data_IF_446293763249
#
_entry.id   IF_446293763249
#
_cell.length_a   1.000
_cell.length_b   1.000
_cell.length_c   1.000
_cell.angle_alpha   90.00
_cell.angle_beta   90.00
_cell.angle_gamma   90.00
#
_symmetry.space_group_name_H-M   'P 1'
#
loop_
_entity.id
_entity.type
_entity.pdbx_description
1 polymer ?
#
# COMPACT_ATOMS: atom_id res chain seq x y z
N UNK A 1 3.43 5.92 -18.00
CA UNK A 1 4.11 5.15 -17.94
C UNK A 1 3.66 3.44 -17.23
N UNK A 2 4.31 2.23 -17.29
CA UNK A 2 3.20 1.49 -17.35
C UNK A 2 2.62 1.08 -16.33
N UNK A 3 3.04 1.02 -14.89
CA UNK A 3 2.54 0.88 -13.52
C UNK A 3 1.78 2.02 -13.16
N UNK A 4 2.29 3.06 -13.40
CA UNK A 4 1.29 4.28 -12.98
C UNK A 4 0.22 4.11 -13.46
N UNK A 5 0.09 4.13 -14.93
CA UNK A 5 -1.05 3.93 -15.95
C UNK A 5 -1.38 2.97 -15.43
N UNK A 6 -2.07 1.50 -15.36
CA UNK A 6 -2.22 1.22 -14.02
C UNK A 6 -3.11 1.13 -13.08
N UNK A 7 -2.25 1.79 -12.42
CA UNK A 7 -2.24 2.22 -11.14
C UNK A 7 -3.43 3.36 -11.21
N UNK A 8 -3.50 4.02 -12.11
CA UNK A 8 -4.62 5.37 -12.30
C UNK A 8 -5.67 4.43 -12.45
N UNK A 9 -5.61 3.83 -13.52
CA UNK A 9 -7.08 3.42 -13.67
C UNK A 9 -7.63 2.11 -12.92
N UNK A 10 -6.80 1.41 -11.98
CA UNK A 10 -7.55 0.51 -11.20
C UNK A 10 -8.04 1.59 -9.76
N UNK A 11 -7.08 2.56 -9.26
CA UNK A 11 -8.06 3.74 -8.72
C UNK A 11 -9.30 4.14 -9.01
N UNK A 12 -9.26 4.63 -10.36
CA UNK A 12 -10.55 5.09 -10.48
C UNK A 12 -11.57 4.37 -10.84
N UNK A 13 -11.35 3.09 -11.80
CA UNK A 13 -12.51 2.09 -11.81
C UNK A 13 -12.79 1.35 -10.50
N UNK A 14 -11.56 1.24 -9.47
CA UNK A 14 -12.28 0.84 -8.48
C UNK A 14 -13.00 1.42 -7.69
N UNK A 15 -13.07 3.11 -7.44
CA UNK A 15 -13.71 4.23 -7.15
C UNK A 15 -14.95 3.98 -7.69
N UNK A 16 -15.15 4.31 -8.77
CA UNK A 16 -16.73 4.07 -9.55
C UNK A 16 -17.20 3.39 -9.54
N UNK A 17 -16.82 1.76 -8.46
CA UNK A 17 -17.45 0.60 -8.82
C UNK A 17 -17.88 0.19 -7.50
N UNK A 18 -17.73 1.36 -6.65
CA UNK A 18 -18.18 1.53 -5.03
C UNK A 18 -18.79 2.53 -4.60
N UNK A 19 -18.04 3.86 -4.63
CA UNK A 19 -18.83 4.89 -4.75
C UNK A 19 -19.15 6.13 -5.49
N UNK A 20 -18.58 5.81 -6.84
CA UNK A 20 -18.77 6.86 -8.21
C UNK A 20 -17.11 7.56 -8.47
N UNK A 21 -17.64 8.20 -9.23
CA UNK A 21 -15.51 8.68 -10.00
C UNK A 21 -15.39 9.71 -9.28
N UNK A 22 -13.91 9.49 -8.63
CA UNK A 22 -13.95 10.39 -7.61
C UNK A 22 -13.34 11.80 -8.73
N UNK A 23 -13.78 13.37 -7.76
CA UNK A 23 -13.30 14.76 -8.65
C UNK A 23 -12.14 15.29 -8.34
N UNK A 24 -11.15 13.73 -7.29
CA UNK A 24 -9.74 13.93 -7.44
C UNK A 24 -9.06 13.25 -6.20
N UNK A 25 -7.72 12.53 -6.52
CA UNK A 25 -6.80 11.91 -5.85
C UNK A 25 -5.87 12.46 -4.62
N UNK A 26 -5.77 12.40 -3.86
CA UNK A 26 -4.43 12.43 -2.96
C UNK A 26 -3.66 11.40 -2.79
N UNK A 27 -2.49 11.38 -3.14
CA UNK A 27 -1.25 10.43 -3.16
C UNK A 27 -0.58 10.46 -2.06
N UNK A 28 -0.49 8.92 -1.50
CA UNK A 28 0.84 9.13 -0.34
C UNK A 28 1.80 7.93 -0.68
N UNK A 29 3.22 8.59 -1.18
CA UNK A 29 4.21 7.36 -0.87
C UNK A 29 5.11 7.21 -0.21
N UNK A 30 4.75 6.23 0.90
CA UNK A 30 5.65 5.65 1.63
C UNK A 30 6.19 4.94 1.45
N UNK A 31 7.86 5.23 1.90
CA UNK A 31 8.60 3.98 1.61
C UNK A 31 9.50 4.49 3.09
N UNK A 32 10.35 3.57 4.25
CA UNK A 32 10.98 3.68 5.17
C UNK A 32 12.54 3.11 3.74
N UNK A 33 13.22 3.51 4.77
CA UNK A 33 14.67 3.55 4.34
C UNK A 33 15.45 2.20 4.88
N UNK A 34 15.64 0.95 4.91
CA UNK A 34 16.20 0.01 5.64
C UNK A 34 17.51 0.14 5.99
N UNK A 35 17.92 0.68 5.32
CA UNK A 35 20.13 1.26 5.55
C UNK A 35 19.91 2.35 6.17
N UNK A 36 18.83 3.40 6.56
CA UNK A 36 18.81 4.84 6.88
C UNK A 36 19.66 5.48 5.74
N UNK A 37 19.09 5.15 4.44
CA UNK A 37 19.31 6.62 3.23
C UNK A 37 18.36 7.48 4.16
N UNK A 38 18.56 8.72 3.68
CA UNK A 38 17.75 10.03 3.85
C UNK A 38 16.47 10.02 2.82
N UNK A 39 15.52 10.30 3.76
CA UNK A 39 14.82 10.40 3.03
C UNK A 39 14.23 11.44 1.96
N UNK A 40 15.17 12.49 1.52
CA UNK A 40 15.65 13.26 0.62
C UNK A 40 15.74 12.12 -0.68
N UNK A 41 16.54 11.45 -0.27
CA UNK A 41 16.83 10.52 -1.20
C UNK A 41 15.87 9.07 -2.05
N UNK A 42 14.89 9.18 -1.21
CA UNK A 42 13.85 8.55 -1.55
C UNK A 42 12.73 9.48 -1.84
N UNK A 43 12.78 10.47 -1.47
CA UNK A 43 12.02 11.31 -2.43
C UNK A 43 12.41 11.67 -3.77
N UNK A 44 13.22 12.28 -3.98
CA UNK A 44 13.92 12.09 -5.28
C UNK A 44 13.67 10.96 -5.99
N UNK A 45 14.32 9.42 -5.66
CA UNK A 45 13.79 8.48 -6.23
C UNK A 45 12.43 8.54 -7.11
N UNK A 46 11.65 8.67 -6.30
CA UNK A 46 10.14 8.56 -6.22
C UNK A 46 9.24 10.30 -6.65
N UNK A 47 10.47 11.07 -7.38
CA UNK A 47 9.48 11.93 -8.01
C UNK A 47 9.24 11.92 -9.56
N UNK A 48 10.40 10.83 -10.53
CA UNK A 48 9.86 10.68 -11.73
C UNK A 48 8.28 9.42 -11.53
N UNK A 49 8.12 8.85 -10.28
CA UNK A 49 6.97 7.83 -10.54
C UNK A 49 5.47 8.61 -10.12
N UNK A 50 6.16 9.77 -9.14
CA UNK A 50 5.19 10.73 -8.40
C UNK A 50 4.40 11.93 -9.80
N UNK A 51 5.55 11.75 -10.58
CA UNK A 51 5.05 12.61 -11.62
C UNK A 51 4.24 11.73 -12.65
N UNK A 52 4.97 10.68 -13.13
CA UNK A 52 4.00 9.82 -13.59
C UNK A 52 2.43 9.48 -13.42
N UNK A 53 2.35 9.18 -12.16
CA UNK A 53 1.04 9.12 -11.46
C UNK A 53 0.25 10.08 -11.77
N UNK A 54 0.87 11.40 -11.33
CA UNK A 54 -0.44 12.67 -11.74
C UNK A 54 -0.62 12.84 -12.93
N UNK A 55 0.55 12.49 -13.79
CA UNK A 55 0.04 12.67 -15.55
C UNK A 55 -1.13 11.55 -15.52
N UNK A 56 -0.62 10.43 -15.56
CA UNK A 56 -1.85 9.24 -15.98
C UNK A 56 -2.94 9.30 -15.00
N UNK A 57 -2.97 10.06 -14.13
CA UNK A 57 -4.70 10.15 -13.73
C UNK A 57 -5.49 11.76 -14.26
N UNK A 58 -4.30 12.49 -14.74
CA UNK A 58 -4.85 13.72 -15.53
C UNK A 58 -5.47 12.91 -16.63
N UNK A 59 -4.49 11.70 -17.44
CA UNK A 59 -5.61 11.42 -18.45
C UNK A 59 -6.24 10.76 -18.49
N UNK A 60 -6.97 10.68 -17.14
CA UNK A 60 -7.89 10.02 -17.34
C UNK A 60 -8.59 11.04 -16.28
N UNK A 61 -9.10 12.16 -16.90
CA UNK A 61 -9.49 14.06 -16.22
C UNK A 61 -9.87 13.46 -14.93
N UNK A 62 -8.68 13.26 -13.79
CA UNK A 62 -9.15 13.15 -12.47
C UNK A 62 -7.63 13.44 -11.90
N UNK A 63 -8.04 14.73 -11.26
CA UNK A 63 -6.73 15.42 -10.75
C UNK A 63 -6.06 15.02 -9.61
N UNK A 64 -4.67 14.81 -9.88
CA UNK A 64 -3.92 14.72 -8.10
C UNK A 64 -3.87 15.55 -7.84
N UNK A 65 -4.60 16.04 -6.59
CA UNK A 65 -5.13 17.36 -5.63
C UNK A 65 -3.60 17.33 -4.92
N UNK A 66 -3.01 16.39 -4.61
CA UNK A 66 -1.69 16.57 -3.70
C UNK A 66 -1.00 15.09 -3.98
N UNK A 67 0.46 15.30 -3.91
CA UNK A 67 0.91 14.14 -4.01
C UNK A 67 2.42 14.06 -2.45
N UNK A 68 2.50 13.38 -2.36
CA UNK A 68 3.79 13.20 -0.84
C UNK A 68 4.49 12.38 -0.72
N UNK A 69 5.74 12.29 -0.69
CA UNK A 69 6.63 11.63 -0.05
C UNK A 69 6.37 11.54 1.62
N UNK A 70 6.28 10.38 1.96
CA UNK A 70 6.48 10.08 3.72
C UNK A 70 7.78 9.00 4.00
N UNK A 71 8.76 9.68 4.12
CA UNK A 71 10.06 8.61 4.65
C UNK A 71 10.69 9.18 5.74
N UNK A 72 11.13 8.41 6.70
CA UNK A 72 12.34 8.94 7.57
C UNK A 72 11.43 9.85 8.23
N UNK A 73 10.23 9.63 8.85
CA UNK A 73 9.77 11.01 9.92
C UNK A 73 9.32 12.26 9.28
N UNK A 74 9.00 12.36 8.15
CA UNK A 74 9.44 13.28 6.92
C UNK A 74 8.48 12.89 5.61
N UNK A 75 7.86 14.33 5.60
CA UNK A 75 7.28 14.84 4.27
C UNK A 75 7.56 15.70 3.20
N UNK A 76 7.41 15.49 2.07
CA UNK A 76 7.20 16.22 1.36
C UNK A 76 6.25 16.21 0.20
N UNK A 77 6.17 17.59 -0.69
CA UNK A 77 5.15 17.58 -1.45
C UNK A 77 5.85 17.65 -2.97
N UNK A 78 5.36 16.96 -3.87
CA UNK A 78 5.45 16.88 -4.90
C UNK A 78 4.69 18.02 -6.29
N UNK A 79 3.57 18.49 -5.10
CA UNK A 79 2.89 19.36 -6.39
C UNK A 79 3.04 21.33 -5.79
N UNK A 80 3.74 21.18 -4.38
CA UNK A 80 4.31 22.64 -3.54
C UNK A 80 5.75 22.83 -4.40
N UNK A 81 5.78 23.99 -5.33
CA UNK A 81 6.95 24.58 -5.58
C UNK A 81 8.05 25.61 -4.83
N UNK A 82 7.22 26.14 -3.46
CA UNK A 82 7.29 26.68 -2.57
C UNK A 82 8.85 25.95 -1.62
N UNK A 83 9.92 26.48 -1.78
CA UNK A 83 10.96 25.71 -0.88
C UNK A 83 11.10 26.39 0.75
N UNK A 84 10.17 27.10 1.07
CA UNK A 84 9.89 27.75 1.94
C UNK A 84 9.12 26.92 2.88
N UNK A 85 7.78 26.25 2.49
CA UNK A 85 7.17 25.38 2.73
C UNK A 85 7.05 23.58 2.42
N UNK A 86 7.84 23.57 1.47
CA UNK A 86 8.66 21.88 1.59
C UNK A 86 9.88 22.45 1.15
N UNK A 87 10.84 22.32 2.39
CA UNK A 87 12.25 22.45 2.54
C UNK A 87 12.68 21.42 1.77
N UNK A 88 14.20 21.77 1.20
CA UNK A 88 14.75 20.14 0.81
C UNK A 88 14.90 18.97 2.03
N UNK A 89 15.21 19.36 3.52
CA UNK A 89 15.52 18.37 4.44
C UNK A 89 14.11 18.06 5.01
N UNK A 90 12.72 18.07 4.17
CA UNK A 90 11.57 17.54 4.68
C UNK A 90 10.74 18.13 5.84
N UNK A 91 9.40 18.40 5.64
CA UNK A 91 8.95 18.45 6.90
C UNK A 91 8.69 17.73 8.27
N UNK A 92 8.77 17.85 9.04
CA UNK A 92 8.52 16.66 10.23
C UNK A 92 7.34 16.00 10.05
N UNK A 93 7.26 15.07 9.98
CA UNK A 93 5.71 14.42 10.08
C UNK A 93 5.48 14.63 11.89
N UNK A 94 4.37 15.19 11.89
CA UNK A 94 4.05 15.83 13.63
C UNK A 94 4.13 14.10 14.17
N UNK A 95 4.96 14.24 15.24
CA UNK A 95 5.33 13.66 16.25
C UNK A 95 4.23 13.53 17.19
N UNK A 96 3.99 12.18 18.33
CA UNK A 96 2.52 12.05 18.30
C UNK A 96 2.08 12.94 19.74
N UNK A 97 1.27 13.45 19.42
CA UNK A 97 0.34 13.76 20.65
C UNK A 97 -1.38 13.70 20.00
N UNK A 98 -2.39 13.27 21.28
CA UNK A 98 -3.35 13.52 21.12
C UNK A 98 -4.13 14.58 19.74
N UNK A 99 -3.86 14.02 19.03
CA UNK A 99 -4.52 15.15 17.89
C UNK A 99 -5.97 14.55 18.08
N UNK A 100 -6.71 15.69 17.70
CA UNK A 100 -8.44 15.27 17.36
C UNK A 100 -8.91 14.41 16.25
N UNK A 101 -7.71 13.44 14.91
CA UNK A 101 -7.69 12.80 14.31
C UNK A 101 -7.17 11.87 15.17
N UNK A 102 -5.86 11.88 15.89
CA UNK A 102 -5.60 10.06 16.59
C UNK A 102 -6.68 9.91 17.60
N UNK A 103 -7.51 10.78 18.14
CA UNK A 103 -8.53 10.79 18.74
C UNK A 103 -9.89 9.81 18.64
N UNK A 104 -10.39 10.43 17.20
CA UNK A 104 -11.57 10.07 16.50
C UNK A 104 -11.20 8.98 15.95
N UNK A 105 -9.97 8.56 15.52
CA UNK A 105 -9.07 7.20 14.64
C UNK A 105 -9.14 6.30 15.85
N UNK A 106 -8.81 6.60 17.15
CA UNK A 106 -8.92 5.57 18.11
C UNK A 106 -10.38 5.21 19.03
N UNK A 107 -11.25 5.85 19.07
CA UNK A 107 -12.69 6.27 19.08
C UNK A 107 -13.17 5.28 18.17
N UNK A 108 -13.02 5.56 16.70
CA UNK A 108 -13.39 4.64 16.18
C UNK A 108 -12.77 3.12 15.87
N UNK A 109 -11.85 3.12 16.45
CA UNK A 109 -11.50 1.58 16.42
C UNK A 109 -10.11 1.46 15.68
N UNK A 110 -9.56 2.45 15.02
CA UNK A 110 -8.43 2.76 14.14
C UNK A 110 -6.94 2.29 14.70
N UNK A 111 -6.65 1.14 14.81
CA UNK A 111 -5.40 0.65 15.78
C UNK A 111 -3.89 1.52 15.00
N UNK A 112 -2.88 2.21 15.68
CA UNK A 112 -1.62 1.92 15.06
C UNK A 112 -1.14 0.69 14.76
N UNK A 113 -0.38 0.17 13.67
CA UNK A 113 0.14 -1.13 14.02
C UNK A 113 1.24 -1.03 13.49
N UNK A 114 2.43 -0.73 14.55
CA UNK A 114 3.50 -0.55 14.54
C UNK A 114 4.26 -0.11 13.32
N UNK A 115 5.59 -0.15 12.63
CA UNK A 115 5.95 -0.26 11.23
C UNK A 115 5.66 -0.34 10.69
N UNK A 116 6.03 0.25 9.40
CA UNK A 116 5.39 -0.06 7.74
C UNK A 116 6.17 -1.65 7.81
N UNK A 117 7.29 -1.82 8.59
CA UNK A 117 8.04 -3.24 8.45
C UNK A 117 7.67 -4.35 9.27
N UNK A 118 7.24 -4.14 10.66
CA UNK A 118 6.42 -4.50 11.47
C UNK A 118 4.78 -5.45 10.43
N UNK A 119 4.54 -4.57 9.79
CA UNK A 119 3.14 -5.25 8.75
C UNK A 119 3.65 -5.65 7.93
N UNK A 120 5.15 -5.76 6.91
CA UNK A 120 5.94 -6.14 6.32
C UNK A 120 6.29 -7.99 6.44
N UNK A 121 6.37 -7.73 7.26
CA UNK A 121 7.15 -9.11 8.07
C UNK A 121 5.90 -10.01 8.30
N UNK A 122 4.67 -9.37 8.46
CA UNK A 122 3.40 -10.29 8.94
C UNK A 122 2.93 -10.77 7.13
N UNK A 123 3.08 -10.36 6.05
CA UNK A 123 3.06 -10.80 5.06
C UNK A 123 4.34 -11.62 4.74
N UNK A 124 5.45 -11.82 5.06
CA UNK A 124 6.55 -12.69 4.51
C UNK A 124 6.28 -13.67 4.46
N UNK A 125 6.74 -14.82 3.19
CA UNK A 125 6.33 -16.33 3.43
C UNK A 125 6.86 -16.97 4.94
N UNK A 126 6.43 -18.04 5.21
CA UNK A 126 6.55 -18.48 6.12
C UNK A 126 8.07 -19.08 6.50
N UNK A 127 8.93 -19.03 7.18
CA UNK A 127 10.14 -18.65 7.62
C UNK A 127 11.03 -20.42 7.66
N UNK A 128 9.43 -21.24 8.40
CA UNK A 128 9.82 -22.32 9.17
C UNK A 128 9.96 -23.41 7.77
N UNK A 129 11.09 -24.24 8.08
CA UNK A 129 10.89 -25.21 7.17
C UNK A 129 9.43 -26.07 6.99
N UNK A 130 8.84 -26.18 7.87
CA UNK A 130 7.93 -27.45 8.23
C UNK A 130 5.95 -26.53 7.67
N UNK A 131 6.20 -25.42 8.05
CA UNK A 131 5.42 -24.36 7.52
C UNK A 131 5.62 -23.90 6.07
N UNK A 132 6.57 -23.83 5.61
CA UNK A 132 7.09 -23.61 3.73
C UNK A 132 6.69 -24.98 3.35
N UNK A 133 6.66 -25.87 3.81
CA UNK A 133 6.83 -27.25 2.45
C UNK A 133 5.12 -27.82 3.28
N UNK A 134 4.47 -27.70 3.94
CA UNK A 134 2.53 -27.28 4.06
C UNK A 134 2.13 -26.70 3.06
N UNK A 135 3.12 -25.09 3.20
CA UNK A 135 1.92 -24.31 1.97
C UNK A 135 2.46 -24.50 0.97
N UNK A 136 3.47 -25.22 0.05
CA UNK A 136 3.89 -25.94 -0.90
C UNK A 136 2.75 -27.00 -1.28
N UNK A 137 2.95 -28.13 -0.24
CA UNK A 137 2.11 -29.18 -0.45
C UNK A 137 0.26 -29.08 -0.89
N UNK A 138 0.53 -27.80 -0.36
CA UNK A 138 -0.90 -27.14 -0.60
C UNK A 138 -1.04 -26.61 -1.84
N UNK A 139 0.23 -25.89 -2.15
CA UNK A 139 -0.79 -25.23 -3.59
C UNK A 139 0.08 -26.38 -4.88
N UNK A 140 0.55 -27.50 -4.59
CA UNK A 140 0.98 -28.64 -5.51
C UNK A 140 -0.41 -29.63 -5.81
N UNK A 141 -1.42 -29.68 -4.41
CA UNK A 141 -2.35 -30.02 -4.21
C UNK A 141 -3.13 -29.31 -5.27
N UNK A 142 -3.25 -27.93 -5.21
CA UNK A 142 -4.44 -27.23 -6.24
C UNK A 142 -4.07 -26.77 -7.31
N UNK A 143 -2.66 -27.02 -7.64
CA UNK A 143 -2.22 -26.86 -8.84
C UNK A 143 -3.30 -27.67 -10.44
N UNK A 144 -3.25 -28.59 -10.28
CA UNK A 144 -3.79 -29.21 -11.25
C UNK A 144 -5.56 -29.19 -11.41
N UNK A 145 -5.95 -28.77 -10.52
CA UNK A 145 -7.42 -28.22 -10.40
C UNK A 145 -7.36 -26.86 -11.03
N UNK A 146 -6.54 -25.81 -10.67
CA UNK A 146 -6.57 -24.65 -10.74
C UNK A 146 -6.07 -24.54 -12.49
N UNK A 147 -4.82 -24.92 -12.75
CA UNK A 147 -4.32 -24.12 -13.77
C UNK A 147 -5.09 -24.34 -15.08
N UNK A 148 -5.84 -25.37 -15.42
CA UNK A 148 -6.75 -25.49 -16.55
C UNK A 148 -7.54 -24.35 -16.75
N UNK A 149 -8.37 -24.15 -15.19
CA UNK A 149 -9.64 -23.18 -15.24
C UNK A 149 -9.02 -21.61 -15.55
N UNK A 150 -7.54 -21.48 -15.05
CA UNK A 150 -7.01 -19.90 -15.59
C UNK A 150 -6.93 -20.22 -17.04
N UNK A 151 -6.56 -20.86 -17.41
CA UNK A 151 -6.00 -21.08 -18.92
C UNK A 151 -7.08 -21.34 -20.09
N UNK A 152 -8.93 -21.52 -19.40
CA UNK A 152 -9.84 -21.66 -20.21
C UNK A 152 -10.89 -20.12 -19.87
N UNK A 153 -10.88 -19.40 -21.02
CA UNK A 153 -11.08 -18.08 -21.24
C UNK A 153 -12.85 -18.11 -20.51
N UNK A 154 -13.43 -19.01 -20.52
CA UNK A 154 -14.20 -18.92 -19.80
C UNK A 154 -14.51 -18.89 -18.32
N UNK A 155 -13.92 -19.91 -17.93
CA UNK A 155 -13.57 -20.03 -16.26
C UNK A 155 -12.44 -18.98 -15.63
N UNK A 156 -11.85 -18.80 -15.99
CA UNK A 156 -10.42 -17.13 -15.67
C UNK A 156 -11.58 -16.68 -15.13
N UNK A 157 -12.53 -16.16 -15.01
CA UNK A 157 -13.23 -14.40 -14.77
C UNK A 157 -13.78 -15.14 -13.12
N UNK A 158 -14.26 -16.24 -13.00
CA UNK A 158 -14.67 -17.00 -12.05
C UNK A 158 -13.44 -17.35 -10.88
N UNK A 159 -12.30 -17.70 -11.42
CA UNK A 159 -11.34 -17.98 -11.26
C UNK A 159 -10.46 -17.00 -10.30
N UNK A 160 -10.49 -15.77 -10.77
CA UNK A 160 -10.01 -14.41 -10.42
C UNK A 160 -10.94 -13.87 -9.31
N UNK A 161 -12.40 -14.05 -9.45
CA UNK A 161 -13.24 -13.62 -8.61
C UNK A 161 -13.39 -14.54 -7.23
N UNK A 162 -12.88 -15.86 -7.28
CA UNK A 162 -13.00 -16.56 -6.28
C UNK A 162 -11.67 -16.27 -5.20
N UNK A 163 -10.08 -15.88 -6.39
CA UNK A 163 -9.44 -15.67 -5.31
C UNK A 163 -9.20 -14.58 -5.10
N UNK A 164 -9.91 -13.54 -5.63
CA UNK A 164 -10.21 -12.27 -5.11
C UNK A 164 -11.03 -12.07 -3.78
N UNK A 165 -12.22 -13.00 -3.46
CA UNK A 165 -13.09 -13.24 -2.17
C UNK A 165 -12.27 -13.76 -1.09
N UNK A 166 -11.21 -14.91 -1.46
CA UNK A 166 -9.99 -15.54 -0.64
C UNK A 166 -8.84 -14.71 0.03
N UNK A 167 -8.49 -13.52 -1.12
CA UNK A 167 -7.73 -12.61 -1.15
C UNK A 167 -7.81 -11.59 0.13
N UNK A 168 -9.42 -11.49 0.11
CA UNK A 168 -9.78 -10.13 0.61
C UNK A 168 -10.60 -10.97 2.63
N UNK A 169 -10.43 -12.08 2.45
CA UNK A 169 -10.31 -12.91 3.57
C UNK A 169 -9.42 -13.21 4.34
N UNK A 170 -8.57 -13.37 3.54
CA UNK A 170 -7.15 -13.12 4.30
C UNK A 170 -6.60 -11.95 4.79
N UNK A 171 -6.78 -10.77 4.39
CA UNK A 171 -6.76 -9.39 4.50
C UNK A 171 -7.78 -9.25 5.88
N UNK A 172 -8.86 -9.38 5.64
CA UNK A 172 -9.71 -9.15 6.74
C UNK A 172 -9.29 -9.68 8.05
N UNK A 173 -8.60 -11.03 8.27
CA UNK A 173 -7.89 -11.97 8.96
C UNK A 173 -6.79 -11.22 9.80
N UNK A 174 -5.91 -10.88 8.62
CA UNK A 174 -4.70 -10.21 9.50
C UNK A 174 -4.99 -8.82 9.93
N UNK A 175 -6.18 -8.30 8.97
CA UNK A 175 -7.07 -7.51 9.92
C UNK A 175 -7.41 -7.00 10.80
N UNK A 176 -7.83 -8.40 11.71
CA UNK A 176 -8.10 -8.77 12.92
C UNK A 176 -7.42 -9.30 13.96
N UNK A 177 -5.82 -9.28 13.30
CA UNK A 177 -5.04 -10.31 14.30
C UNK A 177 -4.49 -9.22 14.93
N UNK A 178 -4.25 -9.32 16.43
CA UNK A 178 -2.79 -8.29 16.19
C UNK A 178 -1.50 -8.60 16.13
N UNK A 179 -0.56 -7.83 16.15
CA UNK A 179 0.62 -7.75 16.46
C UNK A 179 1.29 -8.56 17.13
N UNK A 180 2.36 -9.69 16.50
CA UNK A 180 3.22 -10.64 18.16
C UNK A 180 3.50 -9.26 18.75
N UNK A 181 3.57 -9.35 20.14
CA UNK A 181 4.40 -8.13 20.80
C UNK A 181 5.75 -8.57 20.74
N UNK A 182 6.51 -7.42 20.27
CA UNK A 182 8.12 -7.09 20.09
C UNK A 182 8.70 -7.97 21.23
N UNK A 183 9.47 -8.72 20.36
CA UNK A 183 10.65 -10.47 21.25
C UNK A 183 11.42 -8.83 21.97
N UNK A 184 11.29 -8.64 23.24
CA UNK A 184 12.41 -8.16 24.26
C UNK A 184 13.50 -8.73 24.11
N UNK A 185 14.24 -8.61 23.33
CA UNK A 185 15.95 -8.38 22.69
C UNK A 185 16.53 -8.02 24.02
N UNK A 186 16.99 -9.19 25.15
CA UNK A 186 17.57 -9.52 26.18
C UNK A 186 19.29 -9.38 25.72
#
# INVERSE_FOLDING_TARGET
>A
GPVADQLAESLISGSERREGRPDGIVIFLCQDSPDGESGRLTMERLRPFAQSLRTACGALDVPVLEALCISDGRYWSYCCPDGRCCPDQGNPLAMPGTTVMAAAAAYAGIQVRGTLRDMEARLAPWQTPDAASEQQQALDRALPSLVPRILDERAKAEVAKETLALARTLIGRLGRTRPAPEAVSD
#
